data_IF_830287453471
#
_entry.id   IF_830287453471
#
_cell.length_a   1.000
_cell.length_b   1.000
_cell.length_c   1.000
_cell.angle_alpha   90.00
_cell.angle_beta   90.00
_cell.angle_gamma   90.00
#
_symmetry.space_group_name_H-M   'P 1'
#
loop_
_entity.id
_entity.type
_entity.pdbx_description
1 polymer ?
#
# COMPACT_ATOMS: atom_id res chain seq x y z
N UNK A 1 2.83 -19.60 -18.67
CA UNK A 1 4.10 -20.32 -19.16
C UNK A 1 5.48 -19.66 -18.10
N UNK A 2 5.98 -20.56 -17.53
CA UNK A 2 6.93 -20.71 -16.20
C UNK A 2 8.33 -20.19 -17.18
N UNK A 3 8.81 -19.08 -16.79
CA UNK A 3 10.15 -18.47 -17.68
C UNK A 3 11.29 -19.60 -16.71
N UNK A 4 11.91 -20.45 -17.62
CA UNK A 4 12.55 -21.62 -17.44
C UNK A 4 14.38 -20.76 -16.68
N UNK A 5 13.91 -20.47 -15.33
CA UNK A 5 15.23 -20.36 -15.31
C UNK A 5 16.13 -21.35 -14.52
N UNK A 6 17.38 -21.34 -14.94
CA UNK A 6 18.45 -22.29 -14.95
C UNK A 6 19.12 -21.56 -13.74
N UNK A 7 19.30 -22.62 -12.47
CA UNK A 7 19.76 -21.99 -11.60
C UNK A 7 21.17 -21.19 -11.53
N UNK A 8 21.04 -19.88 -11.60
CA UNK A 8 21.96 -18.73 -11.42
C UNK A 8 21.54 -18.09 -10.32
N UNK A 9 23.45 -18.21 -9.77
CA UNK A 9 22.96 -16.68 -8.66
C UNK A 9 23.40 -15.82 -9.66
N UNK A 10 22.62 -15.06 -10.71
CA UNK A 10 22.90 -13.73 -11.30
C UNK A 10 23.40 -13.38 -10.20
N UNK A 11 24.57 -12.52 -10.77
CA UNK A 11 25.24 -11.63 -10.16
C UNK A 11 24.17 -10.41 -10.91
N UNK A 12 23.43 -9.40 -10.36
CA UNK A 12 22.49 -8.70 -11.14
C UNK A 12 23.26 -7.64 -11.85
N UNK A 13 22.70 -7.45 -13.29
CA UNK A 13 23.01 -7.08 -14.29
C UNK A 13 23.60 -5.04 -13.42
N UNK A 14 23.93 -4.27 -13.54
CA UNK A 14 23.85 -2.90 -13.22
C UNK A 14 22.62 -1.86 -13.31
N UNK A 15 22.15 -2.55 -14.40
CA UNK A 15 21.12 -1.81 -15.33
C UNK A 15 19.66 -2.11 -13.79
N UNK A 16 19.38 -3.85 -13.66
CA UNK A 16 18.49 -4.23 -12.89
C UNK A 16 19.02 -3.45 -11.43
N UNK A 17 20.11 -3.64 -10.94
CA UNK A 17 20.45 -2.83 -9.69
C UNK A 17 20.05 -1.12 -9.54
N UNK A 18 20.47 -0.58 -10.76
CA UNK A 18 20.31 0.74 -11.00
C UNK A 18 18.07 1.26 -10.89
N UNK A 19 17.31 0.36 -11.70
CA UNK A 19 16.15 0.43 -11.51
C UNK A 19 15.66 0.09 -10.23
N UNK A 20 16.48 -1.05 -9.33
CA UNK A 20 15.86 -2.00 -7.99
C UNK A 20 16.20 -0.35 -7.04
N UNK A 21 17.29 0.26 -7.07
CA UNK A 21 17.36 1.35 -6.16
C UNK A 21 16.51 2.80 -6.49
N UNK A 22 16.44 2.73 -7.79
CA UNK A 22 15.34 3.74 -8.03
C UNK A 22 14.22 3.72 -7.84
N UNK A 23 13.86 2.42 -7.80
CA UNK A 23 12.42 2.30 -6.92
C UNK A 23 12.45 1.89 -5.14
N UNK A 24 13.23 1.76 -4.95
CA UNK A 24 13.68 1.67 -3.53
C UNK A 24 13.55 3.53 -2.77
N UNK A 25 14.28 4.35 -3.72
CA UNK A 25 14.63 5.31 -3.03
C UNK A 25 12.88 6.14 -3.64
N UNK A 26 12.68 6.54 -4.66
CA UNK A 26 11.06 6.98 -5.05
C UNK A 26 9.99 6.13 -3.75
N UNK A 27 9.91 5.03 -3.63
CA UNK A 27 8.89 4.43 -2.76
C UNK A 27 9.14 5.09 -1.02
N UNK A 28 10.23 5.08 -0.65
CA UNK A 28 10.88 5.65 0.39
C UNK A 28 10.72 7.21 0.49
N UNK A 29 10.62 7.88 -0.77
CA UNK A 29 10.39 9.43 -0.17
C UNK A 29 9.01 9.89 -0.33
N UNK A 30 8.22 8.66 -1.16
CA UNK A 30 6.91 8.58 -1.41
C UNK A 30 5.71 8.30 0.14
N UNK A 31 6.69 8.21 1.02
CA UNK A 31 6.50 7.92 2.46
C UNK A 31 5.83 8.95 3.30
N UNK A 32 6.58 9.90 3.17
CA UNK A 32 6.59 11.49 3.66
C UNK A 32 6.03 12.46 2.74
N UNK A 33 6.62 12.86 1.59
CA UNK A 33 6.14 13.62 0.65
C UNK A 33 4.45 13.28 -0.38
N UNK A 34 3.60 14.05 0.85
CA UNK A 34 2.55 13.77 0.39
C UNK A 34 2.13 14.93 -1.37
N UNK A 35 3.22 15.19 -2.02
CA UNK A 35 3.02 16.03 -3.30
C UNK A 35 3.62 14.88 -4.30
N UNK A 36 4.43 13.82 -3.60
CA UNK A 36 5.10 13.04 -4.37
C UNK A 36 3.94 11.78 -4.74
N UNK A 37 3.93 11.93 -6.21
CA UNK A 37 2.68 10.57 -7.13
C UNK A 37 2.56 9.43 -6.34
N UNK A 38 3.65 8.98 -6.53
CA UNK A 38 3.50 7.63 -5.30
C UNK A 38 3.39 7.62 -3.81
N UNK A 39 2.77 8.59 -3.08
CA UNK A 39 2.22 8.71 -2.44
C UNK A 39 0.53 8.34 -2.44
N UNK A 40 -0.32 8.03 -3.25
CA UNK A 40 -1.34 7.46 -3.21
C UNK A 40 -0.92 6.27 -4.54
N UNK A 41 -1.43 5.33 -3.96
CA UNK A 41 -1.53 4.40 -4.66
C UNK A 41 -3.44 3.79 -5.15
N UNK A 42 -3.50 2.77 -5.91
CA UNK A 42 -4.32 1.64 -6.26
C UNK A 42 -4.20 0.66 -5.74
N UNK A 43 -5.41 0.33 -4.58
CA UNK A 43 -4.75 -1.25 -4.37
C UNK A 43 -6.05 -2.17 -4.87
N UNK A 44 -5.80 -3.21 -5.61
CA UNK A 44 -7.20 -4.17 -5.84
C UNK A 44 -6.90 -5.38 -5.20
N UNK A 45 -7.53 -6.25 -4.84
CA UNK A 45 -8.24 -7.18 -4.45
C UNK A 45 -9.24 -7.76 -5.19
N UNK A 46 -9.92 -9.63 -4.75
CA UNK A 46 -10.59 -10.40 -5.40
C UNK A 46 -11.49 -10.52 -4.32
N UNK A 47 -12.57 -10.66 -4.63
CA UNK A 47 -13.95 -10.98 -3.44
C UNK A 47 -14.55 -11.79 -3.97
N UNK A 48 -15.22 -13.39 -3.92
CA UNK A 48 -16.17 -13.77 -4.66
C UNK A 48 -16.02 -13.88 -6.02
N UNK A 49 -14.60 -13.61 -6.69
CA UNK A 49 -15.16 -13.80 -8.28
C UNK A 49 -14.71 -11.60 -8.93
N UNK A 50 -15.29 -11.14 -8.08
CA UNK A 50 -15.31 -9.71 -8.20
C UNK A 50 -13.95 -8.90 -8.05
N UNK A 51 -13.16 -8.18 -9.36
CA UNK A 51 -12.54 -6.92 -8.24
C UNK A 51 -12.98 -6.10 -7.82
N UNK A 52 -12.10 -5.84 -6.68
CA UNK A 52 -12.20 -4.62 -6.23
C UNK A 52 -11.11 -3.74 -5.93
N UNK A 53 -11.22 -2.31 -6.92
CA UNK A 53 -10.19 -1.62 -6.17
C UNK A 53 -10.55 0.06 -5.61
N UNK A 54 -9.07 0.91 -5.23
CA UNK A 54 -9.14 2.31 -3.87
C UNK A 54 -8.12 2.42 -4.23
N UNK A 55 -8.40 3.82 -3.98
CA UNK A 55 -7.16 4.84 -3.65
C UNK A 55 -6.48 4.52 -2.46
N UNK A 56 -5.76 4.11 -1.63
CA UNK A 56 -5.27 4.50 -0.06
C UNK A 56 -4.01 5.58 -0.46
N UNK A 57 -3.41 5.56 0.87
CA UNK A 57 -1.99 6.56 1.07
C UNK A 57 -0.94 5.38 1.57
N UNK A 58 0.08 5.44 0.98
CA UNK A 58 1.17 5.19 1.60
C UNK A 58 1.71 5.53 2.85
N UNK A 59 1.95 4.70 3.75
CA UNK A 59 2.05 4.76 5.18
C UNK A 59 3.83 4.61 5.57
N UNK A 60 4.21 3.37 5.02
CA UNK A 60 5.50 2.85 4.89
C UNK A 60 6.14 2.04 4.11
N UNK A 61 7.67 2.01 3.59
CA UNK A 61 7.74 1.24 2.59
C UNK A 61 9.32 0.87 3.41
N UNK A 62 9.15 -0.67 2.71
CA UNK A 62 10.65 -0.83 3.17
C UNK A 62 10.98 -2.25 1.91
N UNK A 63 11.81 -1.54 1.23
CA UNK A 63 12.46 -2.74 -0.18
C UNK A 63 13.30 -4.04 0.69
N UNK A 64 13.80 -3.70 1.87
CA UNK A 64 15.01 -4.81 2.71
C UNK A 64 13.48 -6.12 3.18
N UNK A 65 12.96 -5.31 3.81
CA UNK A 65 11.55 -6.19 4.09
C UNK A 65 10.28 -7.04 3.48
N UNK A 66 10.38 -6.00 1.88
CA UNK A 66 9.54 -6.58 1.39
C UNK A 66 8.09 -6.07 1.69
N UNK A 67 8.11 -5.05 2.36
CA UNK A 67 6.64 -4.50 2.84
C UNK A 67 6.17 -3.18 2.41
N UNK A 68 4.80 -3.16 2.04
CA UNK A 68 4.35 -1.62 2.31
C UNK A 68 3.41 -1.74 3.26
N UNK A 69 2.76 -0.57 3.74
CA UNK A 69 1.63 -0.22 4.59
C UNK A 69 0.61 0.79 4.46
N UNK A 70 -0.77 0.77 4.37
CA UNK A 70 -1.57 1.49 4.68
C UNK A 70 -2.54 1.81 5.97
N UNK A 71 -2.97 2.72 6.13
CA UNK A 71 -3.90 2.44 7.24
C UNK A 71 -5.17 2.19 6.93
N UNK A 72 -6.60 1.63 7.80
CA UNK A 72 -7.82 1.55 7.62
C UNK A 72 -8.08 1.43 8.62
N UNK A 73 -9.80 1.35 8.71
CA UNK A 73 -10.51 0.79 9.83
C UNK A 73 -11.25 -0.34 10.03
N UNK A 74 -11.05 -0.88 10.77
CA UNK A 74 -11.46 -2.49 11.12
C UNK A 74 -12.72 -2.47 10.15
N UNK A 75 -13.80 -1.99 10.73
CA UNK A 75 -15.31 -1.94 10.14
C UNK A 75 -15.47 -1.97 8.80
N UNK A 76 -14.61 -1.45 8.33
CA UNK A 76 -14.49 -1.58 6.64
C UNK A 76 -14.40 -2.88 5.53
N UNK A 77 -15.47 -3.03 5.11
CA UNK A 77 -15.68 -4.21 4.35
C UNK A 77 -14.47 -4.82 3.79
N UNK A 78 -13.75 -4.34 3.20
CA UNK A 78 -12.63 -4.46 2.99
C UNK A 78 -11.71 -5.15 3.56
N UNK A 79 -11.70 -5.15 4.64
CA UNK A 79 -11.00 -5.73 5.69
C UNK A 79 -11.48 -6.86 5.98
N UNK A 80 -12.53 -7.56 6.05
CA UNK A 80 -13.09 -8.62 6.07
C UNK A 80 -12.66 -9.35 4.57
N UNK A 81 -13.18 -8.73 3.68
CA UNK A 81 -12.44 -9.56 2.16
C UNK A 81 -11.43 -9.55 2.11
N UNK A 82 -10.30 -8.51 2.59
CA UNK A 82 -8.61 -9.68 2.52
C UNK A 82 -8.38 -10.30 3.81
N UNK A 83 -9.00 -10.97 4.99
CA UNK A 83 -9.15 -11.71 5.75
C UNK A 83 -9.32 -12.92 5.07
N UNK A 84 -10.29 -13.03 3.66
CA UNK A 84 -10.57 -14.39 3.32
C UNK A 84 -10.01 -14.39 1.98
N UNK A 85 -9.35 -13.67 1.85
CA UNK A 85 -8.73 -13.52 0.07
C UNK A 85 -7.73 -12.54 0.62
N UNK A 86 -5.94 -12.76 0.98
CA UNK A 86 -5.37 -12.01 1.10
C UNK A 86 -4.10 -11.41 0.30
N UNK A 87 -4.68 -11.68 -1.17
CA UNK A 87 -3.92 -11.22 -2.43
C UNK A 87 -4.23 -10.81 -2.63
N UNK A 88 -3.30 -9.82 -3.30
CA UNK A 88 -3.60 -7.97 -4.04
C UNK A 88 -2.46 -7.48 -4.79
N UNK A 89 -2.90 -6.66 -5.51
CA UNK A 89 -1.83 -6.33 -6.43
C UNK A 89 -2.65 -5.03 -6.58
N UNK A 90 -1.04 -3.89 -6.54
CA UNK A 90 -0.73 -2.66 -6.30
C UNK A 90 -0.34 -2.19 -7.73
N UNK A 91 -0.91 -0.69 -8.01
CA UNK A 91 -0.26 -0.11 -8.76
C UNK A 91 -0.19 1.18 -8.27
N UNK A 92 1.41 1.55 -8.45
CA UNK A 92 1.59 3.30 -8.41
C UNK A 92 1.96 3.76 -10.08
N UNK A 93 1.52 4.96 -9.87
CA UNK A 93 1.85 5.62 -10.82
C UNK A 93 2.31 6.63 -11.22
N UNK A 94 3.60 7.47 -11.35
CA UNK A 94 4.32 8.62 -11.62
C UNK A 94 3.93 9.23 -13.00
N UNK A 95 3.14 10.01 -13.18
CA UNK A 95 3.15 10.86 -14.56
C UNK A 95 4.15 11.88 -15.34
N UNK A 96 4.95 12.23 -14.53
CA UNK A 96 5.66 13.09 -14.71
C UNK A 96 7.55 12.27 -14.85
N UNK A 97 7.18 11.04 -14.46
CA UNK A 97 8.41 10.40 -14.98
C UNK A 97 8.10 9.03 -15.73
N UNK A 98 7.02 9.15 -15.84
CA UNK A 98 6.04 8.20 -16.60
C UNK A 98 6.12 6.31 -16.06
N UNK A 99 6.23 6.25 -15.23
CA UNK A 99 7.03 5.34 -14.48
C UNK A 99 5.57 4.84 -13.91
N UNK A 100 5.24 3.19 -14.20
CA UNK A 100 4.33 2.47 -13.64
C UNK A 100 4.94 1.53 -12.57
N UNK A 101 4.69 1.40 -11.50
CA UNK A 101 5.03 0.11 -10.50
C UNK A 101 3.57 -0.63 -10.59
N UNK A 102 3.92 -1.78 -10.53
CA UNK A 102 2.95 -2.67 -10.08
C UNK A 102 3.47 -3.68 -9.04
N UNK A 103 2.60 -4.25 -7.72
CA UNK A 103 3.42 -5.03 -6.88
C UNK A 103 2.15 -6.12 -6.64
N UNK A 104 2.80 -6.84 -6.40
CA UNK A 104 1.69 -8.51 -6.10
C UNK A 104 2.18 -8.87 -5.09
N UNK A 105 1.52 -10.01 -4.03
CA UNK A 105 1.58 -10.34 -2.55
C UNK A 105 0.40 -10.75 -2.11
N UNK A 106 1.02 -10.96 -0.47
CA UNK A 106 -0.16 -11.09 0.71
C UNK A 106 -0.35 -10.17 1.39
N UNK A 107 -1.59 -9.86 1.91
CA UNK A 107 -1.71 -8.81 3.24
C UNK A 107 -1.93 -9.62 4.20
N UNK A 108 -1.36 -8.97 5.66
CA UNK A 108 -1.20 -9.20 6.78
C UNK A 108 -1.93 -7.74 7.39
N UNK A 109 -3.45 -8.06 8.33
CA UNK A 109 -4.03 -7.51 9.36
C UNK A 109 -3.53 -7.10 10.40
N UNK A 110 -2.66 -5.73 10.80
CA UNK A 110 -2.11 -5.70 12.15
C UNK A 110 -2.94 -4.51 13.11
N UNK A 111 -3.89 -5.56 13.94
CA UNK A 111 -5.30 -4.90 15.10
C UNK A 111 -4.50 -4.72 16.16
N UNK A 112 -4.18 -3.80 17.13
CA UNK A 112 -4.21 -3.72 18.41
C UNK A 112 -3.08 -4.72 19.25
N UNK A 113 -1.89 -4.89 18.30
CA UNK A 113 -0.78 -5.57 18.88
C UNK A 113 0.40 -3.99 19.09
N UNK A 114 1.62 -4.68 19.36
CA UNK A 114 2.74 -3.55 19.86
C UNK A 114 2.93 -2.60 18.72
N UNK A 115 2.56 -2.65 17.17
CA UNK A 115 3.35 -2.24 16.44
C UNK A 115 2.10 -1.47 15.88
N UNK A 116 1.18 -1.65 15.89
CA UNK A 116 -0.58 -0.62 15.64
C UNK A 116 -0.34 0.58 17.28
N UNK A 117 -0.09 0.05 18.31
CA UNK A 117 0.36 1.26 19.51
C UNK A 117 1.44 1.95 19.19
N UNK A 118 2.13 1.53 18.74
CA UNK A 118 3.39 2.41 18.45
C UNK A 118 3.13 3.33 17.36
N UNK A 119 2.78 3.20 16.14
CA UNK A 119 1.95 3.41 15.17
C UNK A 119 1.20 4.73 15.12
N UNK A 120 0.13 4.40 16.26
CA UNK A 120 -1.32 4.92 16.58
C UNK A 120 -0.67 6.26 17.14
N UNK A 121 0.25 6.06 18.07
CA UNK A 121 0.74 7.05 19.18
C UNK A 121 1.88 8.38 18.43
N UNK A 122 1.88 8.11 16.72
CA UNK A 122 2.63 9.04 16.06
C UNK A 122 1.65 9.52 15.03
N UNK A 123 0.49 9.53 14.79
CA UNK A 123 -0.70 9.81 14.31
C UNK A 123 -0.86 11.20 14.38
N UNK A 124 -1.11 12.22 13.50
CA UNK A 124 -1.81 13.18 14.31
C UNK A 124 -3.40 13.29 14.72
N UNK A 125 -3.75 14.29 15.97
CA UNK A 125 -5.26 14.17 16.55
C UNK A 125 -5.88 14.38 15.16
N UNK A 126 -5.73 15.02 13.89
CA UNK A 126 -6.79 15.19 12.84
C UNK A 126 -7.04 14.34 12.34
N UNK A 127 -5.63 13.33 11.97
CA UNK A 127 -6.19 12.01 11.05
C UNK A 127 -6.75 10.88 12.32
N UNK A 128 -6.28 10.37 13.29
CA UNK A 128 -6.83 10.02 14.45
C UNK A 128 -8.70 9.77 14.48
N UNK A 129 -9.48 11.46 14.21
CA UNK A 129 -10.79 11.53 14.00
C UNK A 129 -11.46 10.92 12.90
N UNK A 130 -10.80 10.51 12.16
CA UNK A 130 -11.57 9.78 11.54
C UNK A 130 -11.76 8.38 11.93
N UNK A 131 -11.37 7.63 12.73
CA UNK A 131 -11.44 6.27 13.02
C UNK A 131 -12.69 6.41 14.33
N UNK A 132 -12.74 8.06 14.80
CA UNK A 132 -13.93 8.14 15.63
C UNK A 132 -15.60 8.41 15.09
N UNK A 133 -15.92 8.22 14.16
CA UNK A 133 -16.74 7.86 12.94
C UNK A 133 -17.93 7.24 13.58
N UNK A 134 -19.06 7.51 13.80
CA UNK A 134 -19.94 6.86 14.16
C UNK A 134 -20.68 5.57 13.31
N UNK A 135 -20.54 5.60 11.88
CA UNK A 135 -20.66 4.63 11.05
C UNK A 135 -19.90 3.93 10.64
N UNK A 136 -20.02 2.53 10.39
CA UNK A 136 -19.24 1.66 9.46
C UNK A 136 -19.04 2.81 8.20
N UNK A 137 -17.52 2.70 7.87
CA UNK A 137 -17.41 2.62 6.49
C UNK A 137 -18.08 1.84 5.83
N UNK A 138 -18.18 2.65 4.26
CA UNK A 138 -19.16 2.01 3.38
C UNK A 138 -20.83 1.37 3.77
N UNK A 139 -21.53 1.40 4.83
CA UNK A 139 -22.69 1.22 5.32
C UNK A 139 -23.28 2.64 4.32
N UNK A 140 -24.97 1.84 4.14
CA UNK A 140 -25.55 2.49 3.96
C UNK A 140 -26.20 3.73 4.95
N UNK A 141 -26.33 5.07 4.39
CA UNK A 141 -27.04 5.73 5.34
C UNK A 141 -28.40 6.71 4.94
N UNK A 142 -28.85 7.58 5.92
CA UNK A 142 -30.37 8.01 5.37
C UNK A 142 -29.97 9.05 4.87
N UNK A 143 -28.92 10.38 5.56
CA UNK A 143 -28.40 11.56 5.15
C UNK A 143 -27.25 11.36 4.91
N UNK A 144 -26.41 12.68 3.96
CA UNK A 144 -24.81 13.02 3.92
C UNK A 144 -24.31 13.31 5.14
N UNK A 145 -23.31 12.26 5.98
CA UNK A 145 -22.55 12.71 7.16
C UNK A 145 -21.19 12.39 6.55
N UNK A 146 -20.42 13.06 6.71
CA UNK A 146 -19.09 13.25 6.65
C UNK A 146 -18.11 11.90 7.61
N UNK A 147 -18.94 11.15 8.64
CA UNK A 147 -18.54 10.21 9.19
C UNK A 147 -16.87 10.66 10.33
N UNK A 148 -17.86 12.11 10.83
CA UNK A 148 -16.65 12.51 11.67
C UNK A 148 -17.68 13.20 13.11
N UNK A 149 -17.36 12.42 14.51
CA UNK A 149 -17.74 13.38 15.24
C UNK A 149 -18.00 14.44 15.53
N UNK A 150 -19.57 15.17 15.51
CA UNK A 150 -20.10 16.62 14.84
C UNK A 150 -19.21 17.46 16.06
N UNK A 151 -18.37 17.14 17.14
CA UNK A 151 -17.79 17.69 18.17
C UNK A 151 -16.36 17.78 17.31
N UNK A 152 -15.72 17.52 16.23
CA UNK A 152 -14.76 17.02 15.84
C UNK A 152 -14.87 17.42 13.86
N UNK A 153 -15.70 18.06 13.80
CA UNK A 153 -15.98 18.59 12.19
C UNK A 153 -15.07 19.53 12.15
N UNK A 154 -14.79 20.55 12.97
CA UNK A 154 -14.24 22.22 12.46
C UNK A 154 -13.34 22.07 13.69
N UNK A 155 -12.40 21.37 13.91
CA UNK A 155 -11.52 21.14 15.42
C UNK A 155 -10.62 20.07 15.46
N UNK A 156 -9.42 20.16 15.55
CA UNK A 156 -8.59 18.94 16.10
C UNK A 156 -8.97 18.38 17.43
N UNK A 157 -9.40 16.98 18.02
CA UNK A 157 -9.67 16.83 18.92
C UNK A 157 -8.76 16.72 19.92
N UNK A 158 -8.60 17.11 21.30
CA UNK A 158 -7.56 16.69 21.94
C UNK A 158 -7.30 15.10 22.37
N UNK A 159 -6.08 14.95 22.49
CA UNK A 159 -5.56 13.60 22.34
C UNK A 159 -6.33 12.36 22.87
N UNK A 160 -6.17 12.89 23.82
CA UNK A 160 -7.40 11.74 24.67
C UNK A 160 -8.73 11.04 24.46
N UNK A 161 -9.36 12.60 23.89
CA UNK A 161 -10.71 11.83 22.93
C UNK A 161 -10.84 11.49 21.46
N UNK A 162 -9.44 11.14 21.33
CA UNK A 162 -9.02 10.29 20.07
C UNK A 162 -8.71 8.68 20.51
N UNK A 163 -8.38 8.43 21.81
CA UNK A 163 -7.71 7.63 21.77
C UNK A 163 -8.73 5.89 21.66
N UNK A 164 -10.59 5.90 21.83
CA UNK A 164 -11.46 5.34 21.35
C UNK A 164 -11.10 5.09 19.90
N UNK A 165 -10.62 5.64 18.90
CA UNK A 165 -10.61 5.50 17.94
C UNK A 165 -9.29 4.21 17.19
N UNK A 166 -8.06 4.41 18.24
CA UNK A 166 -7.87 2.70 18.90
C UNK A 166 -8.13 1.54 18.17
N UNK A 167 -9.60 0.86 18.87
CA UNK A 167 -10.57 0.59 18.95
C UNK A 167 -10.59 -0.10 17.03
N UNK A 168 -10.59 1.25 16.04
CA UNK A 168 -11.08 0.35 14.70
C UNK A 168 -10.08 0.88 13.92
N UNK A 169 -8.70 1.42 14.50
CA UNK A 169 -7.51 1.51 13.93
C UNK A 169 -6.92 0.08 13.55
N UNK A 170 -6.53 0.27 12.26
CA UNK A 170 -5.84 -1.54 11.71
C UNK A 170 -4.82 -0.92 10.61
N UNK A 171 -3.35 -1.23 10.44
CA UNK A 171 -2.50 -1.12 9.83
C UNK A 171 -2.81 -2.50 8.68
N UNK A 172 -2.69 -1.88 6.96
CA UNK A 172 -2.48 -3.28 6.25
C UNK A 172 -1.22 -3.22 6.00
N UNK A 173 -0.54 -3.98 5.85
CA UNK A 173 0.42 -4.64 5.73
C UNK A 173 0.52 -5.30 4.43
N UNK A 174 1.16 -4.57 3.58
CA UNK A 174 1.23 -5.49 2.05
C UNK A 174 2.50 -6.12 1.89
N UNK A 175 2.78 -7.79 1.94
CA UNK A 175 4.26 -7.78 1.79
C UNK A 175 4.10 -8.57 0.46
N UNK A 176 4.88 -8.19 -0.16
CA UNK A 176 5.15 -8.46 -1.81
C UNK A 176 6.17 -9.23 -2.34
N UNK A 177 6.09 -10.24 -3.36
CA UNK A 177 6.44 -10.98 -3.44
C UNK A 177 7.04 -10.61 -5.11
N UNK A 178 6.34 -9.47 -6.22
CA UNK A 178 6.90 -9.15 -7.07
C UNK A 178 6.73 -7.88 -7.26
N UNK A 179 7.77 -7.15 -8.16
CA UNK A 179 7.36 -6.21 -8.57
C UNK A 179 7.33 -5.52 -10.05
N UNK A 180 6.51 -5.29 -10.71
CA UNK A 180 6.44 -5.33 -12.40
C UNK A 180 6.92 -3.73 -12.13
N UNK A 181 7.84 -3.54 -12.98
CA UNK A 181 8.28 -2.03 -13.79
C UNK A 181 8.36 -1.74 -14.66
N UNK A 182 7.61 -0.75 -15.66
CA UNK A 182 7.32 -0.13 -16.95
C UNK A 182 7.49 1.14 -16.90
N UNK A 183 8.57 1.50 -17.84
CA UNK A 183 9.23 3.31 -17.84
C UNK A 183 7.93 3.26 -19.38
N UNK A 184 7.92 4.08 -19.52
CA UNK A 184 6.89 4.67 -20.81
C UNK A 184 7.86 5.99 -21.58
N UNK A 185 8.74 5.66 -22.38
CA UNK A 185 9.01 6.93 -22.93
C UNK A 185 8.90 6.73 -24.30
N UNK A 186 8.81 8.11 -24.95
CA UNK A 186 8.84 8.11 -26.55
C UNK A 186 9.77 7.49 -27.20
N UNK A 187 10.58 7.25 -26.81
CA UNK A 187 12.03 6.52 -27.45
C UNK A 187 11.95 4.93 -27.47
N UNK A 188 10.81 5.06 -26.95
CA UNK A 188 10.81 3.03 -26.78
C UNK A 188 10.61 2.72 -25.02
N UNK A 189 9.77 1.84 -24.81
CA UNK A 189 9.29 1.47 -23.49
C UNK A 189 9.93 0.50 -22.67
N UNK A 190 10.30 0.20 -21.54
CA UNK A 190 11.23 -0.31 -20.75
C UNK A 190 10.90 -1.02 -19.31
N UNK A 191 10.43 -2.24 -19.88
CA UNK A 191 9.75 -3.42 -18.63
C UNK A 191 10.65 -4.64 -18.10
N UNK A 192 10.79 -4.78 -16.59
CA UNK A 192 11.07 -5.25 -16.28
C UNK A 192 10.33 -6.01 -15.28
N UNK A 193 10.41 -7.53 -14.69
CA UNK A 193 9.93 -7.41 -13.46
C UNK A 193 10.73 -8.36 -12.24
N UNK A 194 10.84 -8.04 -11.36
CA UNK A 194 11.45 -8.30 -9.90
C UNK A 194 10.55 -9.96 -9.09
N UNK A 195 10.97 -10.79 -9.10
CA UNK A 195 10.58 -11.90 -8.11
C UNK A 195 10.85 -12.17 -7.20
N UNK A 196 10.71 -11.72 -5.88
CA UNK A 196 11.29 -12.45 -4.93
C UNK A 196 10.42 -13.56 -3.93
N UNK A 197 12.19 -14.58 -4.30
CA UNK A 197 12.01 -15.65 -3.51
C UNK A 197 12.38 -15.73 -2.04
N UNK A 198 12.27 -16.92 -1.28
CA UNK A 198 12.68 -16.72 0.57
C UNK A 198 14.43 -16.27 0.11
N UNK A 199 15.51 -16.72 -0.52
CA UNK A 199 16.60 -16.44 -0.36
C UNK A 199 16.65 -16.06 -1.71
N UNK A 200 16.12 -15.39 -3.19
CA UNK A 200 17.12 -14.99 -4.45
C UNK A 200 16.05 -13.96 -4.87
N UNK A 201 16.15 -13.26 -5.24
CA UNK A 201 15.62 -12.01 -6.18
C UNK A 201 15.89 -12.50 -7.39
N UNK A 202 15.27 -13.13 -8.35
CA UNK A 202 14.93 -13.13 -9.59
C UNK A 202 14.34 -12.01 -10.40
N UNK A 203 15.28 -11.44 -12.03
CA UNK A 203 14.76 -10.66 -12.74
C UNK A 203 14.82 -10.78 -14.02
N UNK A 204 13.75 -10.17 -14.78
CA UNK A 204 13.77 -10.30 -16.11
C UNK A 204 13.25 -9.59 -17.10
N UNK A 205 13.85 -9.45 -17.72
CA UNK A 205 13.27 -8.37 -19.36
C UNK A 205 11.96 -8.67 -19.48
N UNK A 206 10.85 -7.67 -19.69
CA UNK A 206 9.84 -8.03 -20.46
C UNK A 206 9.46 -7.71 -21.60
N UNK A 207 8.87 -7.73 -22.60
CA UNK A 207 8.28 -6.86 -23.69
C UNK A 207 6.99 -6.03 -23.26
N UNK A 208 7.18 -5.17 -23.02
CA UNK A 208 6.43 -4.03 -22.96
C UNK A 208 5.17 -4.01 -22.97
#
# INVERSE_FOLDING_TARGET
MRCNLIGFTVKMEKEFKDIYKKIDNEMSDAVSDYQNPFHLFVIGNSSENIPEVRTVVLRKFSMQKKIFQFHSDIRSPKISKLKKNPNFSALFYNPEKKIQLRFSGKIEILHKDTVTKKRWKGISNSSRRCYLGPHNPSSAIEENHPNIPDAFRFGDPKIEETEKGFENFVIVQCEFSSIDYLSLKYSGHSRCKFDFEEKNVSVCWLAP
#
